data_IF_822512395299
#
_entry.id   IF_822512395299
#
_cell.length_a   1.000
_cell.length_b   1.000
_cell.length_c   1.000
_cell.angle_alpha   90.00
_cell.angle_beta   90.00
_cell.angle_gamma   90.00
#
_symmetry.space_group_name_H-M   'P 1'
#
loop_
_entity.id
_entity.type
_entity.pdbx_description
1 polymer ?
#
# COMPACT_ATOMS: atom_id res chain seq x y z
N UNK A 1 -3.51 15.86 -11.15
CA UNK A 1 -3.26 15.55 -9.56
C UNK A 1 -5.04 15.86 -9.40
N UNK A 2 -5.44 15.08 -8.63
CA UNK A 2 -6.60 15.06 -7.66
C UNK A 2 -5.91 14.96 -6.22
N UNK A 3 -6.15 15.78 -4.81
CA UNK A 3 -5.65 16.07 -3.62
C UNK A 3 -6.92 15.89 -2.91
N UNK A 4 -6.48 14.34 -2.13
CA UNK A 4 -7.73 14.20 -1.26
C UNK A 4 -7.38 15.01 -0.12
N UNK A 5 -8.57 14.52 0.59
CA UNK A 5 -8.33 15.06 2.39
C UNK A 5 -7.11 15.01 2.68
N UNK A 6 -6.57 16.27 3.32
CA UNK A 6 -5.12 16.02 4.50
C UNK A 6 -4.93 14.80 5.37
N UNK A 7 -4.10 14.28 5.37
CA UNK A 7 -3.51 13.77 6.40
C UNK A 7 -2.78 14.93 7.44
N UNK A 8 -3.78 15.05 8.71
CA UNK A 8 -3.34 16.55 9.56
C UNK A 8 -2.45 15.55 10.40
N UNK A 9 -1.13 17.14 10.49
CA UNK A 9 0.32 16.83 11.53
C UNK A 9 0.71 15.49 11.10
N UNK A 10 0.89 15.32 9.68
CA UNK A 10 2.31 14.47 9.45
C UNK A 10 2.63 14.89 7.88
N UNK A 11 3.91 14.65 7.81
CA UNK A 11 5.10 15.25 6.60
C UNK A 11 5.79 13.99 6.28
N UNK A 12 5.58 13.93 5.22
CA UNK A 12 6.90 12.95 4.64
C UNK A 12 8.43 13.36 4.03
N UNK A 13 8.74 12.88 5.26
CA UNK A 13 10.28 13.40 4.80
C UNK A 13 11.17 12.47 3.59
N UNK A 14 12.67 13.09 3.10
CA UNK A 14 13.39 12.84 2.52
C UNK A 14 13.24 12.81 0.69
N UNK A 15 11.90 13.58 0.81
CA UNK A 15 11.77 13.30 -0.58
C UNK A 15 11.40 14.50 -1.25
N UNK A 16 11.99 15.92 -0.48
CA UNK A 16 11.98 17.02 -1.23
C UNK A 16 12.26 17.84 -2.19
N UNK A 17 11.85 18.16 -3.22
CA UNK A 17 11.76 18.86 -4.47
C UNK A 17 12.43 20.14 -4.41
N UNK A 18 11.56 20.72 -3.91
CA UNK A 18 11.40 22.20 -3.90
C UNK A 18 10.55 22.89 -2.34
N UNK A 19 11.33 23.95 -1.46
CA UNK A 19 10.71 24.45 -0.43
C UNK A 19 10.32 25.54 -1.17
N UNK A 20 9.06 26.11 -0.45
CA UNK A 20 8.34 27.63 -0.77
C UNK A 20 8.31 28.46 0.38
N UNK A 21 8.17 28.98 0.27
CA UNK A 21 7.73 29.96 1.45
C UNK A 21 6.78 31.06 1.11
N UNK A 22 6.00 32.47 2.10
CA UNK A 22 4.99 32.79 1.51
C UNK A 22 3.91 32.14 0.41
N UNK A 23 3.26 30.89 0.47
CA UNK A 23 2.51 30.74 -0.42
C UNK A 23 1.25 29.92 0.54
N UNK A 24 0.03 30.00 -0.43
CA UNK A 24 -0.92 29.96 -0.21
C UNK A 24 -0.96 28.13 -0.66
N UNK A 25 -1.75 27.43 0.33
CA UNK A 25 -1.98 25.71 0.14
C UNK A 25 -2.68 25.79 -0.92
N UNK A 26 -3.19 26.49 -2.15
CA UNK A 26 -3.60 26.26 -3.11
C UNK A 26 -2.48 26.22 -4.34
N UNK A 27 -2.11 27.64 -4.28
CA UNK A 27 -1.19 27.69 -4.71
C UNK A 27 0.06 26.73 -4.37
N UNK A 28 0.24 26.16 -3.78
CA UNK A 28 1.12 25.19 -3.56
C UNK A 28 0.63 23.66 -4.38
N UNK A 29 -0.13 23.73 -4.34
CA UNK A 29 -0.96 22.29 -4.94
C UNK A 29 -0.80 22.61 -6.44
N UNK A 30 -1.13 23.76 -6.93
CA UNK A 30 -1.14 24.39 -8.18
C UNK A 30 0.43 23.91 -8.98
N UNK A 31 1.22 24.36 -7.90
CA UNK A 31 2.64 24.37 -8.50
C UNK A 31 3.21 23.05 -8.17
N UNK A 32 2.89 22.06 -7.35
CA UNK A 32 3.07 20.43 -7.53
C UNK A 32 2.30 20.28 -8.93
N UNK A 33 0.86 20.52 -9.07
CA UNK A 33 -0.16 19.66 -10.20
C UNK A 33 1.04 20.25 -11.52
N UNK A 34 1.73 21.54 -11.68
CA UNK A 34 2.03 21.97 -13.14
C UNK A 34 3.66 21.16 -13.04
N UNK A 35 4.13 20.95 -12.08
CA UNK A 35 5.00 19.86 -12.11
C UNK A 35 5.46 18.44 -12.13
N UNK A 36 5.57 18.09 -13.36
CA UNK A 36 5.74 16.23 -13.20
C UNK A 36 6.26 15.73 -12.35
N UNK A 37 7.54 15.89 -11.69
CA UNK A 37 8.37 15.96 -10.82
C UNK A 37 7.62 15.01 -9.35
N UNK A 38 6.44 16.40 -9.34
CA UNK A 38 5.66 16.48 -8.29
C UNK A 38 4.48 15.27 -7.93
N UNK A 39 4.67 14.85 -6.74
CA UNK A 39 3.86 13.81 -6.06
C UNK A 39 2.94 13.84 -4.94
N UNK A 40 3.39 14.56 -4.18
CA UNK A 40 2.76 15.09 -2.64
C UNK A 40 2.97 16.66 -2.19
N UNK A 41 2.59 16.99 -1.31
CA UNK A 41 3.02 18.10 -1.07
C UNK A 41 2.87 18.11 0.65
N UNK A 42 3.88 18.45 1.60
CA UNK A 42 4.04 19.04 2.87
C UNK A 42 3.70 20.24 3.28
N UNK A 43 2.79 21.09 3.93
CA UNK A 43 2.10 22.25 3.63
C UNK A 43 2.06 22.69 5.30
N UNK A 44 2.66 23.56 6.08
CA UNK A 44 2.77 24.10 7.28
C UNK A 44 2.15 26.01 7.27
N UNK A 45 0.91 25.19 7.82
CA UNK A 45 -0.13 26.97 7.52
C UNK A 45 0.71 27.82 8.52
N UNK A 46 0.97 28.96 8.00
CA UNK A 46 1.29 30.32 8.90
C UNK A 46 -0.30 31.24 9.06
N UNK A 47 -0.06 32.51 9.20
CA UNK A 47 -1.02 33.41 9.88
C UNK A 47 -2.15 34.14 8.97
N UNK A 48 -1.09 33.81 8.10
CA UNK A 48 -2.17 34.17 6.46
C UNK A 48 -1.27 33.26 5.53
N UNK A 49 -0.11 33.30 4.60
CA UNK A 49 0.66 32.42 4.05
C UNK A 49 1.23 31.46 4.52
N UNK A 50 1.53 30.24 4.29
CA UNK A 50 2.36 29.42 5.22
C UNK A 50 3.78 29.13 4.08
N UNK A 51 3.95 27.65 4.79
CA UNK A 51 5.05 27.45 3.81
C UNK A 51 4.64 26.10 3.60
N UNK A 52 5.90 25.66 1.83
CA UNK A 52 4.75 24.40 0.77
C UNK A 52 6.20 23.76 0.76
N UNK A 53 5.95 22.24 1.16
CA UNK A 53 7.32 21.67 0.47
C UNK A 53 7.02 20.90 -0.51
N UNK A 54 7.47 20.56 -2.00
CA UNK A 54 6.54 19.90 -3.08
C UNK A 54 7.63 18.67 -2.91
N UNK A 55 6.75 17.50 -3.06
CA UNK A 55 7.75 15.94 -2.91
C UNK A 55 7.85 15.66 -3.86
N UNK A 56 8.94 14.64 -4.13
CA UNK A 56 9.28 13.47 -5.63
C UNK A 56 8.39 12.23 -4.89
N UNK A 57 7.15 12.24 -4.26
CA UNK A 57 7.21 10.99 -3.48
C UNK A 57 6.28 10.89 -3.03
N UNK A 58 4.75 9.89 -3.23
CA UNK A 58 3.75 9.29 -2.71
C UNK A 58 3.63 8.80 -1.62
N UNK A 59 3.18 9.58 -0.25
CA UNK A 59 3.10 8.45 0.54
C UNK A 59 2.78 6.99 1.26
N UNK A 60 1.96 6.38 0.15
CA UNK A 60 1.91 5.13 -0.45
C UNK A 60 2.96 4.09 -0.51
N UNK A 61 4.06 4.83 -0.96
CA UNK A 61 5.27 4.54 -1.86
C UNK A 61 6.63 4.57 -1.06
N UNK A 62 6.36 5.09 0.46
CA UNK A 62 7.11 5.24 1.19
C UNK A 62 6.52 5.51 2.51
N UNK A 63 6.13 4.49 3.01
CA UNK A 63 5.11 4.54 4.41
C UNK A 63 5.88 4.85 5.57
N UNK A 64 7.11 4.40 5.26
CA UNK A 64 8.36 4.59 6.56
C UNK A 64 8.37 6.45 7.05
N UNK A 65 8.44 6.99 5.40
CA UNK A 65 8.78 8.35 5.33
C UNK A 65 8.15 9.50 6.19
N UNK A 66 6.50 8.74 6.11
CA UNK A 66 5.60 9.18 6.38
C UNK A 66 5.24 9.40 8.02
N UNK A 67 5.48 10.42 8.71
CA UNK A 67 5.92 10.66 10.29
C UNK A 67 4.72 11.42 10.51
N UNK A 68 4.23 11.32 11.37
CA UNK A 68 3.12 11.98 12.37
C UNK A 68 4.25 13.31 13.06
N UNK A 69 3.99 14.70 12.45
CA UNK A 69 5.13 15.83 12.42
C UNK A 69 4.05 16.85 12.82
N UNK A 70 3.26 17.70 14.28
CA UNK A 70 2.60 18.42 14.77
C UNK A 70 2.59 19.26 13.92
N UNK A 71 1.42 20.39 13.37
CA UNK A 71 1.11 21.60 12.33
C UNK A 71 1.79 21.56 11.27
N UNK A 72 1.79 20.65 10.73
CA UNK A 72 2.55 20.73 9.32
C UNK A 72 1.41 19.04 8.79
N UNK A 73 0.72 19.46 7.56
CA UNK A 73 -0.07 18.62 7.06
C UNK A 73 0.38 18.30 5.52
N UNK A 74 0.01 16.90 5.07
CA UNK A 74 0.59 16.09 4.26
C UNK A 74 -1.12 15.95 3.33
N UNK A 75 -0.69 16.33 1.98
CA UNK A 75 -1.84 16.35 1.15
C UNK A 75 -1.14 15.53 -0.05
N UNK A 76 -1.47 14.09 -0.51
CA UNK A 76 -1.13 13.49 -1.46
C UNK A 76 -1.64 12.10 -1.35
N UNK A 77 -1.30 10.79 -2.42
CA UNK A 77 -2.01 9.63 -1.84
C UNK A 77 -1.12 9.20 -0.70
N UNK A 78 -1.85 8.86 0.44
CA UNK A 78 -1.57 8.07 1.29
C UNK A 78 -1.44 6.51 1.43
N UNK A 79 -2.83 6.69 0.49
CA UNK A 79 -3.23 4.84 -0.28
C UNK A 79 -2.62 4.68 -0.81
N UNK A 80 -1.54 3.44 -1.34
CA UNK A 80 -1.34 2.73 -2.63
C UNK A 80 -3.10 2.78 -3.10
N UNK A 81 -2.99 3.28 -4.29
CA UNK A 81 -4.15 3.06 -5.34
C UNK A 81 -5.45 1.99 -5.01
N UNK A 82 -5.33 1.06 -4.02
CA UNK A 82 -6.20 0.39 -4.44
C UNK A 82 -6.89 0.06 -2.20
N UNK A 83 -6.72 0.74 -1.55
CA UNK A 83 -6.41 0.47 -0.52
C UNK A 83 -7.93 1.54 -0.09
N UNK A 84 -9.39 1.39 -0.45
CA UNK A 84 -10.34 1.29 -0.10
C UNK A 84 -11.30 0.64 -0.64
N UNK A 85 -10.75 -0.58 -1.51
CA UNK A 85 -11.61 -1.90 -1.70
C UNK A 85 -11.76 -2.54 -0.08
N UNK A 86 -12.56 -2.70 0.69
CA UNK A 86 -13.14 -4.04 1.20
C UNK A 86 -12.83 -5.06 0.34
N UNK A 87 -11.57 -6.05 0.06
CA UNK A 87 -11.97 -7.56 -0.63
C UNK A 87 -12.59 -8.18 -0.02
N UNK A 88 -13.85 -8.15 0.62
CA UNK A 88 -14.80 -9.03 0.73
C UNK A 88 -14.65 -10.20 0.00
N UNK A 89 -13.67 -11.08 0.48
CA UNK A 89 -13.52 -12.51 -0.59
C UNK A 89 -15.40 -12.99 -1.26
N UNK A 90 -15.69 -12.64 -2.04
CA UNK A 90 -16.84 -13.92 -2.56
C UNK A 90 -16.13 -15.11 -2.26
N UNK A 91 -16.29 -15.67 -1.13
CA UNK A 91 -16.08 -17.07 -1.24
C UNK A 91 -17.72 -17.96 -1.83
N UNK A 92 -16.69 -18.36 -3.27
CA UNK A 92 -16.99 -19.60 -3.64
C UNK A 92 -18.99 -20.28 -3.83
N UNK A 93 -19.34 -19.69 -5.09
CA UNK A 93 -20.60 -20.04 -5.69
C UNK A 93 -20.36 -21.27 -5.70
N UNK A 94 -20.26 -22.28 -5.28
CA UNK A 94 -20.31 -23.55 -5.74
C UNK A 94 -21.69 -24.25 -5.38
N UNK A 95 -22.44 -24.36 -6.33
CA UNK A 95 -23.35 -25.18 -6.51
C UNK A 95 -24.16 -26.26 -5.55
N UNK A 96 -24.74 -25.55 -4.31
CA UNK A 96 -25.24 -26.68 -3.44
C UNK A 96 -26.75 -26.97 -3.60
N UNK A 97 -27.88 -27.81 -4.47
CA UNK A 97 -28.73 -27.83 -4.52
C UNK A 97 -29.43 -28.76 -3.13
N UNK A 98 -30.01 -28.26 -2.70
CA UNK A 98 -31.31 -28.93 -1.78
C UNK A 98 -31.38 -28.80 -0.23
N UNK A 99 -31.75 -27.96 0.59
CA UNK A 99 -32.75 -28.18 1.48
C UNK A 99 -32.05 -28.30 2.89
N UNK A 100 -32.20 -26.59 3.27
CA UNK A 100 -32.67 -25.94 4.92
C UNK A 100 -32.53 -27.19 5.87
N UNK A 101 -31.63 -27.56 6.77
CA UNK A 101 -32.13 -27.65 8.01
C UNK A 101 -30.59 -27.24 8.91
N UNK A 102 -29.88 -26.28 9.30
CA UNK A 102 -28.24 -25.93 10.05
C UNK A 102 -28.46 -24.30 9.90
N UNK A 103 -29.30 -24.04 10.45
CA UNK A 103 -29.69 -22.25 10.84
C UNK A 103 -28.38 -21.92 11.61
N UNK A 104 -27.84 -22.99 12.48
CA UNK A 104 -26.77 -22.65 13.38
C UNK A 104 -25.42 -22.61 13.08
N UNK A 105 -25.16 -22.84 12.01
CA UNK A 105 -23.68 -22.92 11.70
C UNK A 105 -23.53 -22.56 10.32
N UNK A 106 -23.92 -21.36 10.21
CA UNK A 106 -23.88 -20.16 8.64
C UNK A 106 -23.56 -19.05 9.57
N UNK A 107 -23.18 -18.41 10.86
CA UNK A 107 -22.19 -17.10 11.10
C UNK A 107 -21.04 -17.62 10.82
N UNK A 108 -20.08 -18.39 10.03
CA UNK A 108 -18.84 -18.36 9.49
C UNK A 108 -18.67 -16.74 9.08
N UNK A 109 -18.30 -15.71 10.32
CA UNK A 109 -17.90 -14.44 10.16
C UNK A 109 -17.27 -14.16 8.55
N UNK A 110 -17.62 -13.32 7.85
CA UNK A 110 -17.25 -13.19 7.05
C UNK A 110 -16.33 -11.92 7.37
N UNK A 111 -14.86 -12.30 7.77
CA UNK A 111 -13.61 -11.53 8.44
C UNK A 111 -12.91 -10.99 6.84
N UNK A 112 -13.85 -9.72 6.78
CA UNK A 112 -13.08 -8.65 6.23
C UNK A 112 -11.73 -8.80 5.79
N UNK A 113 -10.78 -9.26 5.20
CA UNK A 113 -9.51 -9.27 5.12
C UNK A 113 -8.77 -7.54 4.85
N UNK A 114 -8.31 -7.33 5.49
CA UNK A 114 -7.51 -6.39 6.02
C UNK A 114 -6.15 -5.98 4.99
N UNK A 115 -5.39 -5.99 3.95
CA UNK A 115 -4.29 -6.06 3.72
C UNK A 115 -3.20 -5.06 4.00
N UNK A 116 -2.36 -4.86 4.53
CA UNK A 116 -1.37 -3.90 5.01
C UNK A 116 -0.10 -3.90 3.86
N UNK A 117 -0.08 -2.84 3.35
CA UNK A 117 1.73 -2.53 2.41
C UNK A 117 2.83 -2.64 3.20
N UNK A 118 3.69 -3.29 2.78
CA UNK A 118 4.74 -3.47 4.05
C UNK A 118 5.81 -2.64 3.43
N UNK A 119 5.93 -2.46 1.91
CA UNK A 119 6.90 -1.60 1.19
C UNK A 119 7.45 -2.27 -0.21
N UNK A 120 8.66 -1.92 -0.31
CA UNK A 120 9.21 -2.49 -1.57
C UNK A 120 10.54 -3.29 -1.20
N UNK A 121 11.17 -3.91 -1.21
CA UNK A 121 11.88 -4.98 -1.00
C UNK A 121 12.87 -6.01 -2.06
N UNK A 122 14.24 -5.99 -2.11
CA UNK A 122 15.06 -6.15 -2.66
C UNK A 122 14.76 -8.24 -3.29
N UNK A 123 14.51 -8.60 -4.14
CA UNK A 123 14.66 -10.03 -4.56
C UNK A 123 15.88 -10.54 -4.87
N UNK A 124 16.22 -11.79 -4.70
CA UNK A 124 17.53 -12.73 -5.09
C UNK A 124 17.02 -13.98 -5.16
N UNK A 125 18.09 -14.63 -6.11
CA UNK A 125 17.86 -16.30 -6.35
C UNK A 125 17.56 -16.71 -5.44
N UNK A 126 17.88 -16.32 -4.05
CA UNK A 126 17.86 -17.15 -2.72
C UNK A 126 16.29 -17.21 -1.95
N UNK A 127 15.31 -16.12 -2.80
CA UNK A 127 14.14 -15.43 -2.03
C UNK A 127 13.95 -14.81 -1.06
N UNK A 128 13.36 -13.47 -1.13
CA UNK A 128 13.21 -13.04 0.31
C UNK A 128 11.24 -13.72 0.40
N UNK A 129 10.64 -13.89 -0.56
CA UNK A 129 9.76 -14.53 -0.07
C UNK A 129 9.32 -15.91 -0.97
N UNK A 130 9.34 -17.26 -0.03
CA UNK A 130 9.03 -18.24 -0.58
C UNK A 130 9.67 -18.78 -1.72
N UNK A 131 8.81 -19.70 -2.69
CA UNK A 131 9.36 -19.88 -3.78
C UNK A 131 8.11 -19.47 -4.91
N UNK A 132 8.02 -19.49 -6.18
CA UNK A 132 7.00 -18.90 -7.25
C UNK A 132 5.53 -19.53 -6.55
N UNK A 133 4.66 -18.75 -6.39
CA UNK A 133 3.15 -20.10 -5.76
C UNK A 133 2.48 -19.83 -6.73
N UNK A 134 2.24 -18.28 -7.39
CA UNK A 134 0.73 -18.46 -8.59
C UNK A 134 1.47 -17.28 -9.80
N UNK A 135 1.54 -18.03 -11.06
CA UNK A 135 1.44 -17.13 -11.92
C UNK A 135 0.92 -17.95 -13.06
N UNK A 136 0.14 -16.55 -14.12
CA UNK A 136 0.06 -15.10 -13.40
C UNK A 136 -1.12 -14.87 -12.36
N UNK A 137 -0.67 -13.72 -11.47
CA UNK A 137 -1.63 -13.55 -10.59
C UNK A 137 -1.42 -11.71 -10.48
N UNK A 138 -3.00 -11.23 -10.07
CA UNK A 138 -3.08 -9.82 -9.85
C UNK A 138 -3.39 -9.82 -7.77
N UNK A 139 -3.01 -8.76 -7.92
CA UNK A 139 -2.70 -8.79 -6.05
C UNK A 139 -4.12 -9.84 -5.47
N UNK A 140 -5.24 -9.42 -5.63
CA UNK A 140 -5.99 -10.31 -5.43
C UNK A 140 -6.17 -11.87 -5.12
N UNK A 141 -5.50 -12.02 -6.25
CA UNK A 141 -5.31 -13.81 -6.64
C UNK A 141 -3.84 -14.21 -5.85
N UNK A 142 -3.17 -13.36 -5.53
CA UNK A 142 -2.22 -13.39 -4.28
C UNK A 142 -2.70 -13.30 -3.01
N UNK A 143 -3.31 -12.77 -3.00
CA UNK A 143 -3.89 -12.76 -1.69
C UNK A 143 -5.23 -14.08 -1.04
N UNK A 144 -5.90 -14.23 -2.30
CA UNK A 144 -6.56 -15.24 -2.30
C UNK A 144 -6.02 -16.90 -1.24
N UNK A 145 -5.01 -17.10 -2.51
CA UNK A 145 -3.85 -18.09 -2.21
C UNK A 145 -2.81 -17.88 -1.53
N UNK A 146 -2.85 -16.84 -0.47
CA UNK A 146 -1.98 -17.10 0.81
C UNK A 146 -2.87 -17.13 1.94
N UNK A 147 -3.79 -16.85 1.53
CA UNK A 147 -5.04 -17.06 2.30
C UNK A 147 -5.70 -18.86 2.70
N UNK A 148 -5.78 -18.92 1.25
CA UNK A 148 -6.37 -20.16 1.04
C UNK A 148 -4.80 -21.14 1.66
N UNK A 149 -3.51 -20.87 1.86
CA UNK A 149 -2.55 -21.53 2.87
C UNK A 149 -2.18 -21.07 4.04
N UNK A 150 -3.02 -19.99 4.82
CA UNK A 150 -3.14 -19.72 5.79
C UNK A 150 -1.72 -19.07 6.42
N UNK A 151 -1.35 -17.89 4.94
CA UNK A 151 -0.21 -17.13 5.44
C UNK A 151 -0.23 -16.25 5.22
N UNK A 152 0.15 -15.33 6.32
CA UNK A 152 -0.02 -13.99 6.61
C UNK A 152 1.00 -12.69 5.70
N UNK A 153 2.08 -12.97 5.07
CA UNK A 153 2.34 -12.10 4.19
C UNK A 153 2.62 -12.91 2.82
N UNK A 154 2.19 -11.96 1.38
CA UNK A 154 2.24 -11.92 0.64
C UNK A 154 3.38 -11.29 -0.60
N UNK A 155 3.48 -11.08 -1.75
CA UNK A 155 4.23 -10.31 -2.15
C UNK A 155 4.12 -10.02 -3.85
N UNK A 156 3.96 -9.11 -4.73
CA UNK A 156 3.90 -9.25 -6.13
C UNK A 156 5.61 -9.15 -6.23
N UNK A 157 5.69 -9.74 -7.67
CA UNK A 157 7.24 -9.13 -8.51
C UNK A 157 6.63 -9.25 -9.93
N UNK A 158 7.38 -8.84 -10.59
CA UNK A 158 6.78 -8.12 -11.89
C UNK A 158 6.19 -8.03 -12.61
N UNK A 159 5.19 -7.69 -12.01
CA UNK A 159 3.42 -7.25 -12.41
C UNK A 159 2.67 -8.59 -11.89
N UNK A 160 3.23 -9.63 -12.33
CA UNK A 160 2.08 -10.93 -12.23
C UNK A 160 2.69 -12.05 -11.74
N UNK A 161 3.57 -11.85 -11.04
CA UNK A 161 4.28 -13.38 -10.10
C UNK A 161 4.09 -13.14 -8.29
N UNK A 162 3.12 -13.52 -8.18
CA UNK A 162 2.87 -14.07 -6.80
C UNK A 162 4.19 -14.74 -6.07
N UNK A 163 4.76 -14.30 -4.86
CA UNK A 163 5.28 -15.32 -4.10
C UNK A 163 4.31 -15.10 -2.52
N UNK A 164 4.73 -16.34 -1.76
CA UNK A 164 3.81 -16.15 -0.51
C UNK A 164 4.81 -17.62 0.20
N UNK A 165 4.53 -17.48 1.66
CA UNK A 165 4.92 -18.72 2.26
C UNK A 165 5.08 -18.71 3.74
N UNK A 166 4.95 -19.56 4.38
CA UNK A 166 5.05 -19.98 5.98
C UNK A 166 5.98 -18.81 6.69
N UNK A 167 7.24 -18.41 6.21
CA UNK A 167 8.21 -18.12 7.23
C UNK A 167 8.13 -16.38 6.28
N UNK A 168 7.25 -16.28 5.38
CA UNK A 168 7.30 -14.69 4.54
C UNK A 168 7.62 -13.39 5.59
N UNK A 169 6.61 -13.66 6.43
CA UNK A 169 6.65 -12.58 7.52
C UNK A 169 7.90 -12.42 8.46
N UNK A 170 8.98 -13.60 8.50
CA UNK A 170 9.88 -13.30 9.33
C UNK A 170 11.29 -12.89 7.75
N UNK A 171 10.96 -13.26 6.34
CA UNK A 171 12.16 -13.26 5.39
C UNK A 171 12.26 -12.11 4.53
N UNK A 172 11.20 -12.07 4.44
CA UNK A 172 10.33 -10.71 3.45
C UNK A 172 11.58 -9.28 3.04
N UNK A 173 11.92 -9.24 3.98
CA UNK A 173 13.04 -7.81 3.80
C UNK A 173 14.35 -8.14 4.56
N UNK A 174 15.20 -9.76 3.89
CA UNK A 174 15.79 -10.17 3.95
C UNK A 174 17.65 -9.45 3.38
N UNK A 175 17.02 -9.18 2.17
CA UNK A 175 17.82 -7.90 0.61
C UNK A 175 17.66 -6.72 1.20
N UNK A 176 16.87 -5.84 2.19
CA UNK A 176 16.61 -4.60 2.57
C UNK A 176 15.76 -3.91 1.38
N UNK A 177 15.69 -3.09 1.39
CA UNK A 177 14.37 -2.18 0.30
C UNK A 177 14.89 -1.84 -0.81
N UNK A 178 14.00 -1.85 -1.29
CA UNK A 178 14.25 -1.55 -3.17
C UNK A 178 13.53 -0.08 -3.51
N UNK A 179 13.63 0.68 -4.81
CA UNK A 179 13.24 1.42 -4.95
C UNK A 179 12.97 1.35 -6.27
N UNK A 180 13.12 -0.02 -6.99
CA UNK A 180 12.35 -0.45 -8.59
C UNK A 180 10.99 -1.16 -8.55
N UNK A 181 10.16 -1.12 -7.13
CA UNK A 181 8.39 -1.68 -7.45
C UNK A 181 7.71 -0.31 -7.79
N UNK A 182 6.70 -1.13 -8.84
CA UNK A 182 6.04 0.05 -9.43
C UNK A 182 4.46 -0.11 -9.03
N UNK A 183 4.09 0.58 -8.78
CA UNK A 183 2.41 0.94 -8.31
C UNK A 183 1.45 -0.73 -7.48
N UNK A 184 2.91 -1.26 -6.75
CA UNK A 184 2.29 -1.97 -5.74
C UNK A 184 2.09 -3.86 -6.22
N UNK A 185 2.98 -3.62 -7.41
CA UNK A 185 2.72 -5.09 -8.36
C UNK A 185 4.24 -5.46 -8.47
N UNK A 186 5.17 -4.88 -7.61
CA UNK A 186 6.34 -5.38 -7.79
C UNK A 186 7.23 -4.73 -8.89
N UNK A 187 8.56 -5.06 -9.16
CA UNK A 187 9.53 -5.21 -9.86
C UNK A 187 10.48 -5.96 -10.34
N UNK A 188 11.49 -5.78 -11.25
CA UNK A 188 12.23 -6.51 -11.22
C UNK A 188 13.27 -6.65 -10.25
N UNK A 189 13.30 -7.91 -9.94
CA UNK A 189 14.23 -8.32 -8.36
C UNK A 189 13.44 -7.38 -7.33
N UNK A 190 12.01 -7.19 -7.43
CA UNK A 190 11.61 -6.49 -6.47
C UNK A 190 10.20 -6.55 -6.21
N UNK A 191 10.06 -6.72 -4.81
CA UNK A 191 8.98 -7.51 -3.96
C UNK A 191 8.09 -6.05 -3.42
N UNK A 192 7.10 -6.23 -4.11
CA UNK A 192 5.92 -5.20 -3.23
C UNK A 192 5.11 -6.04 -2.11
N UNK A 193 5.12 -5.97 -0.62
CA UNK A 193 5.33 -7.12 0.11
C UNK A 193 3.82 -6.32 0.86
N UNK A 194 2.77 -7.34 0.97
CA UNK A 194 1.46 -7.17 1.60
C UNK A 194 1.61 -8.46 2.90
N UNK A 195 1.00 -7.78 4.18
CA UNK A 195 0.38 -8.30 5.02
C UNK A 195 -0.64 -8.77 5.59
N UNK A 196 -1.49 -9.75 5.37
CA UNK A 196 -2.66 -10.19 5.95
C UNK A 196 -3.22 -9.97 7.12
N UNK A 197 -4.26 -9.26 7.33
CA UNK A 197 -4.68 -8.73 8.90
C UNK A 197 -6.62 -9.23 8.70
N UNK A 198 -6.39 -9.97 9.90
CA UNK A 198 -8.18 -11.07 10.08
C UNK A 198 -8.78 -9.43 10.80
N UNK A 199 -9.62 -8.87 10.58
CA UNK A 199 -10.96 -8.24 11.45
C UNK A 199 -11.65 -9.06 11.86
N UNK A 200 -11.82 -9.05 13.44
CA UNK A 200 -13.02 -10.20 13.85
C UNK A 200 -14.26 -9.55 14.28
#
# INVERSE_FOLDING_TARGET
>A
MHFPPPLEDHALFNHTLQNITDISLDNCKVKCYVNQACHAVNYKKGTNLGSCELLSAKAGSFPIDLLRFPGIDFYGPTIIPQMGAEICGQANRKLYLLLILCITVFMVHAACQLITHLGCYQDSSDRAVGQLAVYPADLTGCLDYATGQGYTVFAMENTIECFTGANANKTYSKHGPSDNCINGVGGRWALDVYRINYVT
#
